data_IF_954665698335
#
_entry.id   IF_954665698335
#
_cell.length_a   1.000
_cell.length_b   1.000
_cell.length_c   1.000
_cell.angle_alpha   90.00
_cell.angle_beta   90.00
_cell.angle_gamma   90.00
#
_symmetry.space_group_name_H-M   'P 1'
#
loop_
_entity.id
_entity.type
_entity.pdbx_description
1 polymer ?
#
# COMPACT_ATOMS: atom_id res chain seq x y z
N UNK A 1 -5.80 -7.07 -38.86
CA UNK A 1 -6.26 -7.11 -39.97
C UNK A 1 -6.01 -6.36 -41.13
N UNK A 2 -5.47 -5.53 -41.37
CA UNK A 2 -4.57 -5.03 -42.62
C UNK A 2 -3.87 -6.40 -43.83
N UNK A 3 -3.69 -7.42 -43.13
CA UNK A 3 -3.01 -8.14 -44.41
C UNK A 3 -3.98 -9.49 -44.66
N UNK A 4 -4.71 -9.46 -43.89
CA UNK A 4 -6.04 -10.38 -44.34
C UNK A 4 -6.74 -9.89 -45.36
N UNK A 5 -7.14 -7.99 -45.39
CA UNK A 5 -7.59 -7.62 -46.14
C UNK A 5 -7.45 -7.44 -47.43
N UNK A 6 -5.60 -7.36 -47.59
CA UNK A 6 -4.88 -7.70 -49.13
C UNK A 6 -5.02 -9.17 -49.86
N UNK A 7 -5.49 -9.95 -48.60
CA UNK A 7 -5.34 -11.32 -49.03
C UNK A 7 -7.02 -11.43 -49.66
N UNK A 8 -8.24 -10.93 -49.39
CA UNK A 8 -9.03 -10.95 -49.34
C UNK A 8 -9.20 -10.10 -51.24
N UNK A 9 -8.29 -9.10 -51.32
CA UNK A 9 -8.40 -7.98 -52.26
C UNK A 9 -7.52 -9.36 -53.60
N UNK A 10 -6.79 -9.91 -53.58
CA UNK A 10 -5.92 -11.35 -54.19
C UNK A 10 -7.19 -11.39 -54.69
N UNK A 11 -8.00 -12.57 -53.73
CA UNK A 11 -9.02 -13.98 -54.23
C UNK A 11 -10.29 -12.80 -54.82
N UNK A 12 -10.72 -11.76 -54.75
CA UNK A 12 -11.49 -11.27 -55.85
C UNK A 12 -11.27 -10.82 -56.68
N UNK A 13 -9.97 -10.15 -57.03
CA UNK A 13 -9.24 -10.30 -58.57
C UNK A 13 -8.67 -11.26 -59.10
N UNK A 14 -8.87 -12.57 -58.41
CA UNK A 14 -8.59 -13.94 -58.99
C UNK A 14 -10.03 -14.37 -59.65
N UNK A 15 -11.41 -14.01 -58.92
CA UNK A 15 -12.73 -14.09 -59.23
C UNK A 15 -13.02 -13.43 -60.57
N UNK A 16 -12.46 -12.27 -60.58
CA UNK A 16 -13.14 -11.76 -61.93
C UNK A 16 -13.06 -11.94 -63.16
N UNK A 17 -11.62 -13.29 -63.26
CA UNK A 17 -11.19 -14.38 -64.60
C UNK A 17 -11.52 -15.95 -64.39
N UNK A 18 -11.61 -16.01 -63.08
CA UNK A 18 -11.44 -17.71 -62.64
C UNK A 18 -13.15 -17.73 -62.21
N UNK A 19 -14.03 -18.41 -63.05
CA UNK A 19 -15.07 -18.88 -62.62
C UNK A 19 -15.23 -20.35 -61.64
N UNK A 20 -16.07 -21.05 -60.56
CA UNK A 20 -16.03 -22.02 -59.97
C UNK A 20 -17.25 -22.68 -60.62
N UNK A 21 -16.71 -23.74 -61.46
CA UNK A 21 -17.99 -24.66 -62.41
C UNK A 21 -18.81 -24.90 -61.00
N UNK A 22 -18.83 -25.51 -60.05
CA UNK A 22 -18.71 -26.23 -59.23
C UNK A 22 -19.53 -25.34 -57.79
N UNK A 23 -19.86 -24.30 -57.67
CA UNK A 23 -20.27 -24.29 -56.61
C UNK A 23 -21.26 -22.78 -56.44
N UNK A 24 -22.23 -23.77 -56.97
CA UNK A 24 -24.09 -22.57 -56.66
C UNK A 24 -24.49 -22.95 -55.38
N UNK A 25 -24.21 -21.83 -54.34
CA UNK A 25 -24.96 -22.04 -53.29
C UNK A 25 -26.58 -22.43 -53.13
N UNK A 26 -26.90 -23.09 -52.72
CA UNK A 26 -28.35 -23.86 -52.52
C UNK A 26 -29.31 -22.91 -51.24
N UNK A 27 -28.27 -22.53 -50.16
CA UNK A 27 -28.53 -21.89 -49.35
C UNK A 27 -27.54 -20.69 -49.67
N UNK A 28 -27.81 -19.25 -48.26
CA UNK A 28 -27.04 -18.24 -48.38
C UNK A 28 -25.95 -18.29 -47.81
N UNK A 29 -24.83 -18.26 -47.96
CA UNK A 29 -23.44 -18.61 -47.29
C UNK A 29 -23.08 -17.26 -46.37
N UNK A 30 -23.60 -17.64 -45.47
CA UNK A 30 -23.53 -16.42 -44.02
C UNK A 30 -22.41 -16.95 -43.42
N UNK A 31 -21.46 -15.93 -43.21
CA UNK A 31 -20.80 -16.20 -41.76
C UNK A 31 -21.00 -15.58 -40.11
N UNK A 32 -21.53 -16.56 -39.74
CA UNK A 32 -22.04 -15.46 -37.90
C UNK A 32 -21.05 -14.91 -37.30
N UNK A 33 -19.57 -15.42 -37.54
CA UNK A 33 -18.87 -15.08 -36.60
C UNK A 33 -17.82 -13.53 -37.56
N UNK A 34 -18.07 -13.58 -38.93
CA UNK A 34 -17.43 -12.24 -39.27
C UNK A 34 -17.93 -10.98 -39.27
N UNK A 35 -17.44 -9.85 -38.43
CA UNK A 35 -17.99 -8.57 -38.45
C UNK A 35 -17.44 -8.00 -39.43
N UNK A 36 -16.89 -8.28 -40.32
CA UNK A 36 -16.32 -7.63 -41.91
C UNK A 36 -17.90 -7.34 -42.66
N UNK A 37 -17.83 -6.06 -42.84
CA UNK A 37 -18.88 -5.89 -43.71
C UNK A 37 -19.45 -6.59 -45.39
N UNK A 38 -18.24 -6.86 -45.43
CA UNK A 38 -18.54 -7.70 -46.81
C UNK A 38 -18.75 -9.19 -46.88
N UNK A 39 -18.91 -10.25 -45.85
CA UNK A 39 -19.14 -11.37 -45.88
C UNK A 39 -21.02 -11.27 -45.28
N UNK A 40 -20.95 -10.57 -45.16
CA UNK A 40 -23.07 -10.55 -44.93
C UNK A 40 -23.61 -11.47 -45.33
N UNK A 41 -23.28 -11.40 -46.97
CA UNK A 41 -23.66 -11.71 -48.04
C UNK A 41 -23.22 -13.08 -48.39
N UNK A 42 -24.08 -13.64 -49.35
CA UNK A 42 -23.33 -14.81 -50.49
C UNK A 42 -23.22 -14.04 -52.14
N UNK A 43 -22.74 -12.58 -51.93
CA UNK A 43 -22.16 -12.13 -53.42
C UNK A 43 -21.30 -12.55 -53.58
N UNK A 44 -19.97 -12.57 -52.85
CA UNK A 44 -18.75 -12.90 -52.93
C UNK A 44 -18.56 -14.75 -53.46
N UNK A 45 -19.47 -15.44 -53.43
CA UNK A 45 -19.68 -16.25 -54.02
C UNK A 45 -20.41 -16.20 -55.90
N UNK A 46 -20.65 -15.17 -55.94
CA UNK A 46 -21.37 -14.60 -57.46
C UNK A 46 -20.51 -15.18 -58.45
N UNK A 47 -21.01 -15.61 -59.36
CA UNK A 47 -20.48 -15.95 -60.84
C UNK A 47 -20.25 -14.37 -61.73
N UNK A 48 -21.39 -13.79 -61.48
CA UNK A 48 -20.99 -11.92 -62.08
C UNK A 48 -19.65 -10.88 -61.56
N UNK A 49 -18.96 -11.21 -62.75
CA UNK A 49 -17.48 -10.79 -62.42
C UNK A 49 -17.96 -9.31 -62.33
N UNK A 50 -19.16 -8.56 -62.54
CA UNK A 50 -19.57 -6.85 -62.00
C UNK A 50 -20.15 -6.87 -60.03
N UNK A 51 -20.38 -7.84 -59.58
CA UNK A 51 -20.43 -7.93 -58.77
C UNK A 51 -19.10 -8.36 -57.76
N UNK A 52 -18.15 -9.37 -58.65
CA UNK A 52 -17.41 -9.57 -58.04
C UNK A 52 -16.15 -7.88 -57.57
N UNK A 53 -16.46 -7.38 -58.91
CA UNK A 53 -15.64 -5.83 -59.21
C UNK A 53 -16.05 -4.83 -57.98
N UNK A 54 -17.57 -4.87 -58.05
CA UNK A 54 -17.85 -3.98 -56.77
C UNK A 54 -17.71 -4.54 -55.19
N UNK A 55 -17.58 -5.34 -55.18
CA UNK A 55 -16.99 -6.06 -53.60
C UNK A 55 -15.66 -5.79 -53.69
N UNK A 56 -14.54 -5.94 -54.69
CA UNK A 56 -13.17 -5.54 -54.51
C UNK A 56 -13.22 -3.97 -54.42
N UNK A 57 -13.98 -2.99 -54.65
CA UNK A 57 -14.04 -2.07 -54.41
C UNK A 57 -14.18 -1.58 -52.97
N UNK A 58 -15.32 -2.41 -52.95
CA UNK A 58 -15.62 -1.73 -51.18
C UNK A 58 -15.01 -2.74 -50.11
N UNK A 59 -14.06 -3.76 -50.45
CA UNK A 59 -12.87 -4.13 -49.67
C UNK A 59 -11.66 -3.17 -49.68
N UNK A 60 -11.16 -2.66 -50.96
CA UNK A 60 -10.36 -1.74 -50.96
C UNK A 60 -10.38 -0.32 -50.21
N UNK A 61 -11.93 0.13 -50.59
CA UNK A 61 -12.14 0.78 -49.58
C UNK A 61 -11.85 0.73 -48.08
N UNK A 62 -12.72 -0.27 -47.77
CA UNK A 62 -12.23 -0.63 -46.17
C UNK A 62 -11.29 -0.90 -45.95
N UNK A 63 -10.13 -1.43 -46.71
CA UNK A 63 -9.00 -1.12 -46.79
C UNK A 63 -8.39 -0.20 -46.14
N UNK A 64 -8.49 1.07 -47.21
CA UNK A 64 -8.10 2.32 -46.67
C UNK A 64 -8.53 3.13 -45.42
N UNK A 65 -10.25 2.85 -45.45
CA UNK A 65 -10.19 3.00 -44.13
C UNK A 65 -9.67 3.04 -43.42
N UNK A 66 -9.51 1.39 -42.83
CA UNK A 66 -8.70 0.85 -42.08
C UNK A 66 -6.84 1.36 -42.23
N UNK A 67 -6.45 1.56 -42.85
CA UNK A 67 -5.34 2.19 -43.02
C UNK A 67 -5.17 3.42 -42.21
N UNK A 68 -6.15 4.15 -42.82
CA UNK A 68 -6.32 5.54 -42.31
C UNK A 68 -7.04 6.17 -40.76
N UNK A 69 -7.44 5.14 -40.25
CA UNK A 69 -8.15 4.60 -38.87
C UNK A 69 -6.90 4.50 -38.12
N UNK A 70 -5.65 3.40 -38.34
CA UNK A 70 -4.69 3.43 -37.87
C UNK A 70 -3.82 4.49 -37.57
N UNK A 71 -3.69 5.76 -38.75
CA UNK A 71 -2.74 6.80 -38.84
C UNK A 71 -3.34 7.58 -38.00
N UNK A 72 -4.78 7.64 -38.42
CA UNK A 72 -5.50 9.42 -38.24
C UNK A 72 -6.30 8.96 -36.95
N UNK A 73 -6.45 8.04 -36.40
CA UNK A 73 -7.32 7.75 -35.29
C UNK A 73 -8.99 7.83 -36.11
N UNK A 74 -9.54 7.61 -35.04
CA UNK A 74 -11.09 7.13 -35.19
C UNK A 74 -11.75 8.84 -35.38
N UNK A 75 -12.83 9.05 -36.30
CA UNK A 75 -13.30 10.00 -37.30
C UNK A 75 -14.75 9.60 -37.82
N UNK A 76 -14.98 10.45 -38.06
CA UNK A 76 -16.30 10.45 -39.29
C UNK A 76 -16.03 9.58 -40.85
N UNK A 77 -14.50 10.16 -41.14
CA UNK A 77 -14.12 9.71 -42.45
C UNK A 77 -13.13 8.43 -42.10
N UNK A 78 -12.84 7.75 -41.07
CA UNK A 78 -12.37 6.20 -40.80
C UNK A 78 -13.55 5.41 -40.29
N UNK A 79 -14.76 5.57 -40.12
CA UNK A 79 -15.51 4.46 -39.96
C UNK A 79 -15.62 3.21 -40.52
N UNK A 80 -15.80 2.02 -39.83
CA UNK A 80 -15.40 0.78 -41.01
C UNK A 80 -16.70 -0.44 -41.78
N UNK A 81 -17.92 0.64 -40.51
CA UNK A 81 -18.94 -0.48 -40.41
C UNK A 81 -18.53 -1.83 -39.92
N UNK A 82 -18.23 -1.98 -39.09
CA UNK A 82 -17.20 -3.31 -38.38
C UNK A 82 -17.78 -3.32 -36.89
N UNK A 83 -18.41 -4.21 -36.69
CA UNK A 83 -18.78 -3.54 -35.13
C UNK A 83 -17.81 -3.60 -33.87
N UNK A 84 -17.10 -4.83 -34.16
CA UNK A 84 -16.26 -5.09 -33.33
C UNK A 84 -14.35 -4.05 -33.53
N UNK A 85 -13.92 -3.97 -34.69
CA UNK A 85 -13.63 -2.62 -35.13
C UNK A 85 -13.45 -1.53 -34.73
N UNK A 86 -14.70 -0.67 -34.80
CA UNK A 86 -15.36 0.62 -34.56
C UNK A 86 -16.06 0.74 -33.22
N UNK A 87 -15.82 -0.55 -32.14
CA UNK A 87 -15.23 -0.61 -31.24
C UNK A 87 -13.90 -0.18 -30.33
N UNK A 88 -13.16 0.11 -31.12
CA UNK A 88 -11.34 0.15 -30.87
C UNK A 88 -11.53 1.55 -31.69
N UNK A 89 -11.16 2.43 -29.90
CA UNK A 89 -10.92 3.50 -29.73
C UNK A 89 -9.31 3.80 -30.27
N UNK A 90 -8.81 4.52 -31.44
CA UNK A 90 -7.71 4.67 -31.78
C UNK A 90 -7.60 5.90 -31.88
N UNK A 91 -6.43 6.69 -31.14
CA UNK A 91 -5.82 8.31 -30.73
C UNK A 91 -5.06 8.16 -32.42
N UNK A 92 -4.66 9.87 -33.02
CA UNK A 92 -3.84 9.48 -34.20
C UNK A 92 -2.34 9.91 -33.62
N UNK A 93 -1.57 9.00 -34.41
CA UNK A 93 -0.14 8.81 -33.99
C UNK A 93 0.40 9.66 -34.58
N UNK A 94 1.14 10.66 -33.55
CA UNK A 94 2.06 11.60 -33.54
C UNK A 94 2.17 11.91 -35.18
N UNK A 95 2.77 12.81 -35.28
CA UNK A 95 2.76 13.75 -37.03
C UNK A 95 4.20 13.25 -37.23
N UNK A 96 5.45 12.86 -36.59
CA UNK A 96 6.74 12.37 -36.54
C UNK A 96 6.62 11.31 -37.16
N UNK A 97 6.13 10.47 -36.54
CA UNK A 97 5.51 9.01 -36.73
C UNK A 97 5.15 8.72 -38.04
N UNK A 98 4.20 9.01 -38.12
CA UNK A 98 3.38 8.98 -39.27
C UNK A 98 4.00 9.28 -40.85
N UNK A 99 4.75 10.71 -40.32
CA UNK A 99 5.59 10.53 -41.36
C UNK A 99 6.64 10.07 -41.96
N UNK A 100 7.53 9.21 -40.62
CA UNK A 100 8.56 8.34 -40.64
C UNK A 100 7.56 7.11 -41.76
N UNK A 101 6.63 6.86 -41.20
CA UNK A 101 5.93 5.23 -41.59
C UNK A 101 5.49 5.58 -42.92
N UNK A 102 4.50 6.49 -43.17
CA UNK A 102 3.92 6.93 -44.42
C UNK A 102 5.15 7.47 -45.70
N UNK A 103 5.74 8.08 -45.91
CA UNK A 103 6.54 9.01 -46.23
C UNK A 103 8.33 8.63 -46.28
N UNK A 104 8.86 7.48 -45.37
CA UNK A 104 10.38 7.83 -45.67
C UNK A 104 10.40 6.40 -47.13
N UNK A 105 11.83 7.04 -47.38
CA UNK A 105 12.37 6.40 -49.39
C UNK A 105 12.92 4.98 -48.29
N UNK A 106 12.48 3.71 -49.82
CA UNK A 106 12.72 2.58 -49.40
C UNK A 106 12.45 1.94 -50.92
N UNK A 107 13.37 1.08 -50.93
CA UNK A 107 13.92 0.49 -52.26
C UNK A 107 13.28 -1.14 -51.92
N UNK A 108 12.61 -1.49 -50.81
CA UNK A 108 12.00 -2.50 -50.59
C UNK A 108 11.30 -2.69 -49.64
N UNK A 109 10.49 -3.53 -49.25
CA UNK A 109 9.45 -3.79 -47.75
C UNK A 109 9.61 -5.46 -47.88
N UNK A 110 10.71 -6.05 -48.41
CA UNK A 110 10.27 -7.28 -48.68
C UNK A 110 11.23 -7.81 -47.43
N UNK A 111 10.42 -8.54 -46.77
CA UNK A 111 11.20 -9.68 -45.15
C UNK A 111 12.18 -10.55 -45.58
N UNK A 112 11.40 -11.49 -46.46
CA UNK A 112 11.90 -13.07 -46.74
C UNK A 112 13.88 -12.34 -47.27
N UNK A 113 13.99 -11.77 -48.37
CA UNK A 113 14.88 -11.48 -49.08
C UNK A 113 16.00 -9.94 -48.93
N UNK A 114 16.80 -10.02 -48.83
CA UNK A 114 17.77 -8.13 -48.87
C UNK A 114 17.14 -7.82 -49.71
N UNK A 115 16.90 -6.08 -49.87
CA UNK A 115 16.68 -5.36 -51.29
C UNK A 115 17.50 -4.95 -52.43
N UNK A 116 18.57 -5.07 -51.69
CA UNK A 116 20.04 -5.21 -52.13
C UNK A 116 19.97 -6.87 -53.47
N UNK A 117 19.42 -7.40 -53.44
CA UNK A 117 19.35 -9.17 -54.12
C UNK A 117 17.68 -8.85 -54.68
N UNK A 118 17.03 -8.31 -54.30
CA UNK A 118 15.43 -8.40 -54.86
C UNK A 118 15.36 -7.69 -56.55
N UNK A 119 14.77 -8.48 -57.04
CA UNK A 119 14.27 -8.04 -58.58
C UNK A 119 13.71 -6.37 -58.83
N UNK A 120 14.96 -5.32 -59.75
CA UNK A 120 14.51 -4.12 -59.27
C UNK A 120 12.65 -3.56 -60.28
N UNK A 121 12.27 -4.69 -61.18
CA UNK A 121 11.31 -4.88 -61.61
C UNK A 121 10.33 -5.80 -61.23
N UNK A 122 10.24 -6.38 -59.74
CA UNK A 122 9.64 -7.22 -59.20
C UNK A 122 7.59 -6.59 -59.04
N UNK A 123 7.56 -5.55 -58.82
CA UNK A 123 6.42 -4.73 -59.28
C UNK A 123 6.03 -4.58 -60.92
N UNK A 124 5.16 -4.88 -61.11
CA UNK A 124 4.76 -4.57 -62.32
C UNK A 124 4.45 -2.84 -63.16
N UNK A 125 5.32 -2.37 -63.86
CA UNK A 125 5.15 -0.95 -64.11
C UNK A 125 5.04 0.21 -62.68
N UNK A 126 6.10 -0.80 -61.89
CA UNK A 126 6.50 0.35 -60.42
C UNK A 126 7.30 0.54 -60.12
N UNK A 127 8.49 1.35 -60.80
CA UNK A 127 9.79 1.88 -60.46
C UNK A 127 10.26 1.84 -59.13
N UNK A 128 11.65 1.87 -58.66
CA UNK A 128 11.83 2.11 -57.12
C UNK A 128 12.61 3.39 -57.28
N UNK A 129 13.12 4.57 -56.57
CA UNK A 129 12.36 3.91 -55.21
C UNK A 129 11.14 4.22 -54.73
N UNK A 130 10.60 4.15 -53.46
CA UNK A 130 9.10 4.25 -53.26
C UNK A 130 9.24 4.87 -51.90
N UNK A 131 8.25 5.75 -51.53
CA UNK A 131 8.07 6.50 -50.73
C UNK A 131 6.69 6.27 -49.52
N UNK A 132 7.12 5.15 -48.65
CA UNK A 132 6.09 4.83 -47.78
C UNK A 132 5.73 3.69 -48.90
N UNK A 133 4.34 3.28 -48.37
CA UNK A 133 3.01 2.31 -48.53
C UNK A 133 2.10 2.83 -49.00
N UNK A 134 1.85 4.46 -49.14
CA UNK A 134 0.63 5.35 -49.98
C UNK A 134 0.79 5.21 -51.05
N UNK A 135 1.53 5.28 -52.06
CA UNK A 135 1.67 5.04 -53.24
C UNK A 135 0.89 3.88 -54.19
N UNK A 136 1.14 2.59 -53.43
CA UNK A 136 0.42 1.60 -53.59
C UNK A 136 -0.68 1.29 -52.79
N UNK A 137 -1.10 1.89 -52.14
CA UNK A 137 -2.34 1.39 -51.69
C UNK A 137 -3.44 2.59 -52.64
N UNK A 138 -2.87 3.76 -52.92
CA UNK A 138 -3.44 4.66 -54.13
C UNK A 138 -3.37 4.17 -55.09
N UNK A 139 -2.51 3.43 -55.68
CA UNK A 139 -2.32 3.52 -57.22
C UNK A 139 -3.47 1.57 -56.97
N UNK A 140 -3.27 0.83 -56.55
CA UNK A 140 -4.05 -0.37 -56.38
C UNK A 140 -6.05 -0.17 -56.49
N UNK A 141 -6.05 1.31 -55.24
CA UNK A 141 -7.66 1.50 -55.32
C UNK A 141 -7.84 1.97 -56.63
N UNK A 142 -6.98 3.06 -57.29
CA UNK A 142 -7.68 3.79 -58.34
C UNK A 142 -7.80 2.60 -59.23
N UNK A 143 -6.67 1.65 -59.52
CA UNK A 143 -6.56 0.67 -60.65
C UNK A 143 -8.23 -0.34 -60.27
N UNK A 144 -8.39 -0.64 -58.78
CA UNK A 144 -9.90 -1.32 -58.64
C UNK A 144 -10.71 -0.80 -59.29
N UNK A 145 -10.86 0.69 -58.67
CA UNK A 145 -12.06 1.40 -59.57
C UNK A 145 -12.44 1.47 -60.91
N UNK A 146 -10.96 1.83 -61.22
CA UNK A 146 -11.11 1.76 -62.98
C UNK A 146 -11.77 0.55 -63.82
N UNK A 147 -11.27 -0.52 -63.29
CA UNK A 147 -11.67 -2.04 -63.31
C UNK A 147 -13.27 -2.25 -62.75
N UNK A 148 -13.52 -1.48 -62.13
CA UNK A 148 -15.38 -1.47 -62.49
C UNK A 148 -16.30 -0.63 -63.10
N UNK A 149 -15.05 0.43 -64.01
CA UNK A 149 -15.93 1.12 -64.71
C UNK A 149 -16.28 0.73 -66.26
N UNK A 150 -14.81 -0.39 -66.18
CA UNK A 150 -14.62 -1.21 -67.60
C UNK A 150 -15.59 -2.41 -67.57
N UNK A 151 -15.48 -2.62 -69.07
CA UNK A 151 -16.62 -4.08 -69.36
C UNK A 151 -15.47 -5.03 -68.35
N UNK A 152 -16.48 -5.84 -67.93
CA UNK A 152 -15.77 -6.94 -66.90
C UNK A 152 -15.37 -8.22 -67.68
N UNK A 153 -15.79 -7.89 -68.65
CA UNK A 153 -15.70 -9.66 -69.83
C UNK A 153 -14.09 -9.37 -70.14
N UNK A 154 -13.36 -8.52 -69.94
CA UNK A 154 -12.28 -7.94 -70.90
C UNK A 154 -10.95 -8.57 -70.25
N UNK A 155 -11.28 -8.92 -68.92
CA UNK A 155 -10.07 -8.80 -67.74
C UNK A 155 -9.77 -10.43 -67.72
N UNK A 156 -8.34 -10.59 -67.92
CA UNK A 156 -7.70 -11.95 -67.76
C UNK A 156 -6.13 -11.75 -67.15
N UNK A 157 -5.44 -12.66 -66.84
CA UNK A 157 -3.81 -12.60 -65.98
C UNK A 157 -3.36 -11.92 -67.12
N UNK A 158 -3.30 -11.31 -68.05
CA UNK A 158 -2.65 -10.73 -68.67
C UNK A 158 -2.66 -9.29 -68.71
N UNK A 159 -4.23 -8.98 -67.94
CA UNK A 159 -4.14 -7.31 -67.90
C UNK A 159 -3.08 -6.98 -67.05
N UNK A 160 -3.05 -5.60 -67.40
CA UNK A 160 -1.69 -5.13 -66.40
C UNK A 160 -2.17 -4.56 -65.29
N UNK A 161 -3.70 -3.88 -65.12
CA UNK A 161 -4.65 -4.20 -63.67
C UNK A 161 -3.64 -4.95 -62.76
N UNK A 162 -4.79 -5.86 -63.05
CA UNK A 162 -4.21 -7.11 -62.36
C UNK A 162 -3.01 -7.69 -61.89
N UNK A 163 -1.84 -7.48 -62.83
CA UNK A 163 -0.52 -7.98 -63.17
C UNK A 163 0.21 -6.85 -61.54
N UNK A 164 -0.41 -5.62 -62.20
CA UNK A 164 0.12 -4.53 -61.46
C UNK A 164 -0.25 -4.94 -59.42
N UNK A 165 -1.37 -5.24 -59.26
CA UNK A 165 -2.19 -5.29 -57.77
C UNK A 165 -1.70 -6.33 -57.48
N UNK A 166 -1.65 -7.61 -58.80
CA UNK A 166 -1.12 -9.16 -57.84
C UNK A 166 0.71 -8.84 -57.34
N UNK A 167 1.17 -8.56 -58.13
CA UNK A 167 2.86 -8.19 -57.85
C UNK A 167 2.96 -7.16 -56.42
N UNK A 168 2.25 -6.08 -56.44
CA UNK A 168 2.23 -4.93 -55.34
C UNK A 168 1.88 -5.34 -54.14
N UNK A 169 0.68 -6.58 -54.31
CA UNK A 169 0.46 -7.16 -53.13
C UNK A 169 1.41 -8.30 -52.46
N UNK A 170 2.10 -9.13 -53.52
CA UNK A 170 2.79 -10.14 -53.18
C UNK A 170 3.95 -9.64 -53.16
N UNK A 171 4.56 -8.75 -53.32
CA UNK A 171 6.00 -8.44 -53.21
C UNK A 171 6.10 -7.39 -51.84
N UNK A 172 5.73 -6.37 -52.06
CA UNK A 172 6.13 -5.57 -51.14
C UNK A 172 4.71 -4.79 -50.14
N UNK A 173 3.79 -4.97 -50.82
CA UNK A 173 2.45 -4.50 -49.69
C UNK A 173 2.06 -5.36 -48.68
N UNK A 174 2.33 -6.39 -49.37
CA UNK A 174 1.88 -7.23 -47.65
C UNK A 174 2.81 -7.43 -46.80
N UNK A 175 4.32 -7.20 -47.53
CA UNK A 175 5.66 -7.50 -46.16
C UNK A 175 5.32 -6.09 -45.54
N UNK A 176 5.32 -4.77 -45.99
CA UNK A 176 5.72 -3.83 -45.74
C UNK A 176 4.05 -3.19 -44.73
N UNK A 177 2.98 -3.37 -45.12
CA UNK A 177 2.03 -3.74 -44.02
C UNK A 177 2.23 -4.52 -42.42
N UNK A 178 2.60 -5.54 -42.76
CA UNK A 178 3.30 -6.30 -41.66
C UNK A 178 4.26 -5.88 -40.74
N UNK A 179 5.49 -5.40 -41.41
CA UNK A 179 6.18 -4.48 -41.16
C UNK A 179 5.90 -3.16 -40.40
N UNK A 180 5.23 -2.36 -41.02
CA UNK A 180 4.17 -1.18 -40.59
C UNK A 180 3.56 -1.63 -39.40
N UNK A 181 2.79 -2.83 -39.11
CA UNK A 181 1.98 -2.78 -38.27
C UNK A 181 3.04 -3.95 -36.79
N UNK A 182 4.02 -4.08 -37.31
CA UNK A 182 5.16 -4.30 -35.95
C UNK A 182 5.92 -2.95 -35.73
N UNK A 183 6.28 -1.93 -36.38
CA UNK A 183 6.86 -1.09 -35.81
C UNK A 183 5.94 0.01 -35.08
N UNK A 184 4.88 -0.41 -35.42
CA UNK A 184 3.16 0.85 -34.61
C UNK A 184 3.17 0.05 -33.38
N UNK A 185 3.39 -1.39 -33.21
CA UNK A 185 3.39 -2.22 -31.73
C UNK A 185 4.39 -1.77 -31.13
N UNK A 186 5.11 -1.93 -31.53
CA UNK A 186 6.70 -2.16 -31.08
C UNK A 186 6.45 0.07 -30.45
N UNK A 187 6.57 0.97 -31.28
CA UNK A 187 6.41 2.01 -30.73
C UNK A 187 5.33 2.44 -29.68
N UNK A 188 3.96 2.09 -29.94
CA UNK A 188 3.04 1.74 -28.40
C UNK A 188 3.55 0.96 -27.22
N UNK A 189 4.34 -0.30 -27.84
CA UNK A 189 4.80 -0.83 -26.22
C UNK A 189 5.66 0.01 -25.72
N UNK A 190 6.76 0.56 -26.43
CA UNK A 190 7.82 1.70 -25.95
C UNK A 190 7.17 2.52 -25.10
N UNK A 191 5.99 3.36 -25.57
CA UNK A 191 5.34 4.25 -25.00
C UNK A 191 4.56 4.02 -23.36
N UNK A 192 4.26 3.11 -23.48
CA UNK A 192 3.74 2.01 -22.47
C UNK A 192 4.72 1.97 -21.63
N UNK A 193 5.82 1.66 -21.82
CA UNK A 193 7.31 1.30 -20.62
C UNK A 193 7.53 2.60 -20.59
N UNK A 194 7.83 3.93 -21.26
CA UNK A 194 7.99 4.58 -20.71
C UNK A 194 7.04 5.42 -19.61
N UNK A 195 6.06 5.60 -20.28
CA UNK A 195 4.59 6.07 -18.84
C UNK A 195 5.02 4.97 -17.68
N UNK A 196 5.36 4.12 -17.97
CA UNK A 196 5.66 3.14 -16.77
C UNK A 196 6.87 3.90 -15.56
N UNK A 197 7.98 3.67 -16.47
CA UNK A 197 9.04 4.53 -16.29
C UNK A 197 8.53 5.78 -15.39
N UNK A 198 7.69 6.98 -16.14
CA UNK A 198 7.70 8.18 -15.53
C UNK A 198 6.73 7.89 -14.23
N UNK A 199 5.80 6.99 -13.97
CA UNK A 199 4.97 7.00 -13.27
C UNK A 199 5.39 6.68 -11.75
N UNK A 200 6.54 5.21 -11.69
CA UNK A 200 7.45 4.90 -10.89
C UNK A 200 8.42 6.15 -10.27
N UNK A 201 8.96 6.83 -11.08
CA UNK A 201 9.72 8.18 -10.68
C UNK A 201 8.88 8.87 -9.81
N UNK A 202 7.26 9.46 -10.25
CA UNK A 202 6.80 10.09 -9.66
C UNK A 202 6.43 10.02 -8.18
N UNK A 203 6.05 8.41 -8.47
CA UNK A 203 5.54 7.26 -6.67
C UNK A 203 7.29 7.40 -5.99
N UNK A 204 8.51 7.13 -6.32
CA UNK A 204 9.26 7.50 -5.97
C UNK A 204 9.71 9.21 -5.23
N UNK A 205 9.51 10.10 -5.72
CA UNK A 205 9.44 11.73 -5.50
C UNK A 205 8.53 12.09 -4.98
N UNK A 206 6.94 11.56 -4.67
CA UNK A 206 6.04 11.62 -4.09
C UNK A 206 6.22 11.29 -2.72
N UNK A 207 6.39 10.05 -2.31
CA UNK A 207 7.50 8.90 -1.01
C UNK A 207 8.19 9.73 -0.60
N UNK A 208 9.26 10.52 -1.48
CA UNK A 208 10.19 11.36 -0.32
C UNK A 208 9.92 12.54 -0.07
N UNK A 209 8.85 13.25 -0.69
CA UNK A 209 8.30 14.33 -0.14
C UNK A 209 7.33 14.35 1.24
N UNK A 210 6.57 13.29 1.31
CA UNK A 210 5.51 12.84 1.98
C UNK A 210 6.41 12.71 3.49
N UNK A 211 7.94 11.91 3.51
CA UNK A 211 8.89 11.42 4.15
C UNK A 211 9.04 13.31 4.61
N UNK A 212 9.56 13.58 3.63
CA UNK A 212 10.06 14.77 4.28
C UNK A 212 9.32 15.70 5.15
N UNK A 213 8.36 15.84 4.76
CA UNK A 213 7.15 16.60 5.40
C UNK A 213 6.68 16.16 7.17
N UNK A 214 6.35 14.89 6.77
CA UNK A 214 6.45 13.98 8.28
C UNK A 214 7.89 14.38 9.36
N UNK A 215 8.96 14.75 8.80
CA UNK A 215 9.82 14.72 9.20
C UNK A 215 10.17 16.13 9.47
N UNK A 216 9.95 17.19 8.83
CA UNK A 216 9.63 18.66 9.33
C UNK A 216 8.63 19.49 10.01
N UNK A 217 7.64 18.72 9.91
CA UNK A 217 6.38 19.17 10.98
C UNK A 217 6.01 18.29 11.90
N UNK A 218 6.06 17.13 11.86
CA UNK A 218 5.44 16.17 12.95
C UNK A 218 7.11 16.01 13.93
N UNK A 219 8.07 15.71 13.86
CA UNK A 219 9.23 15.66 14.74
C UNK A 219 9.48 17.08 15.38
N UNK A 220 9.12 18.23 15.32
CA UNK A 220 9.44 19.31 15.76
C UNK A 220 7.90 19.35 16.92
N UNK A 221 7.26 19.48 16.39
CA UNK A 221 5.73 19.27 16.97
C UNK A 221 5.64 18.05 18.33
N UNK A 222 6.45 16.93 17.59
CA UNK A 222 6.17 16.06 18.56
C UNK A 222 7.52 16.11 20.33
N UNK A 223 8.52 17.24 19.78
CA UNK A 223 9.71 17.71 20.60
C UNK A 223 9.01 18.85 21.30
N UNK A 224 8.38 19.47 20.77
CA UNK A 224 7.88 20.95 21.44
C UNK A 224 6.58 20.10 22.45
N UNK A 225 5.75 19.36 21.73
CA UNK A 225 4.70 18.99 22.63
C UNK A 225 5.18 17.99 24.11
N UNK A 226 6.22 17.28 23.55
CA UNK A 226 6.75 16.31 24.45
C UNK A 226 7.52 17.38 25.96
N UNK A 227 8.12 18.70 25.88
CA UNK A 227 8.42 19.75 26.18
C UNK A 227 7.27 20.20 27.08
N UNK A 228 6.26 20.53 26.36
CA UNK A 228 4.86 21.22 27.27
C UNK A 228 4.51 20.12 28.30
N UNK A 229 4.42 18.93 27.96
CA UNK A 229 3.62 17.42 28.61
C UNK A 229 4.93 17.85 29.95
N UNK A 230 6.17 17.99 29.77
CA UNK A 230 6.83 17.66 31.16
C UNK A 230 6.36 19.23 31.74
N UNK A 231 6.35 20.00 31.42
CA UNK A 231 5.97 21.51 31.70
C UNK A 231 4.59 21.18 32.58
N UNK A 232 3.54 21.06 31.78
CA UNK A 232 2.42 20.50 33.10
C UNK A 232 2.59 20.02 33.92
N UNK A 233 3.58 18.48 33.95
CA UNK A 233 3.19 17.50 34.82
C UNK A 233 4.34 17.94 35.85
N UNK A 234 4.96 19.00 36.20
CA UNK A 234 5.63 19.93 37.11
C UNK A 234 4.88 20.52 37.51
N UNK A 235 3.65 21.30 37.06
CA UNK A 235 2.67 22.48 37.54
C UNK A 235 1.47 21.31 38.61
N UNK A 236 1.23 19.95 38.15
CA UNK A 236 0.70 19.25 38.52
C UNK A 236 1.23 18.42 40.03
N UNK A 237 2.63 18.49 40.00
CA UNK A 237 2.95 17.94 41.13
C UNK A 237 3.13 19.01 42.16
N UNK A 238 2.58 20.55 41.93
CA UNK A 238 2.34 21.60 42.79
C UNK A 238 1.30 21.61 43.36
N UNK A 239 0.51 21.06 42.80
CA UNK A 239 -1.22 21.17 43.33
C UNK A 239 -1.09 20.39 44.67
N UNK A 240 -2.05 21.24 45.72
CA UNK A 240 -1.65 20.25 47.12
C UNK A 240 -2.68 19.36 46.96
N UNK A 241 -2.39 18.41 47.83
CA UNK A 241 -2.71 17.22 47.95
C UNK A 241 -3.79 17.44 49.19
N UNK A 242 -4.69 16.91 49.66
CA UNK A 242 -5.47 17.60 50.70
C UNK A 242 -5.22 17.12 52.14
N UNK A 243 -5.31 17.60 53.11
CA UNK A 243 -4.64 17.81 54.07
C UNK A 243 -5.04 16.79 55.04
N UNK A 244 -6.49 16.17 54.45
CA UNK A 244 -7.35 15.47 55.43
C UNK A 244 -6.86 13.72 55.16
N UNK A 245 -5.88 13.24 54.08
CA UNK A 245 -5.57 11.91 54.07
C UNK A 245 -4.73 11.59 54.99
N UNK A 246 -4.17 10.70 55.60
CA UNK A 246 -2.96 10.10 56.03
C UNK A 246 -1.89 9.95 54.93
N UNK A 247 -0.89 10.37 55.27
CA UNK A 247 0.44 10.51 53.72
C UNK A 247 0.81 9.13 54.39
N UNK A 248 1.04 8.39 54.99
CA UNK A 248 1.40 6.69 54.64
C UNK A 248 0.30 5.97 55.50
N UNK A 249 -0.25 4.88 54.75
CA UNK A 249 -0.99 3.62 55.06
C UNK A 249 -0.82 2.86 54.45
N UNK A 250 -0.63 1.53 54.71
CA UNK A 250 0.15 0.51 54.31
C UNK A 250 -1.61 0.06 53.20
N UNK A 251 -1.03 -0.24 52.05
CA UNK A 251 -2.22 -0.37 51.00
C UNK A 251 -2.40 -1.70 50.71
N UNK A 252 -3.82 -2.14 50.74
CA UNK A 252 -3.97 -4.06 50.50
C UNK A 252 -2.76 -4.20 49.47
N UNK A 253 -2.35 -4.06 48.27
CA UNK A 253 -1.57 -4.30 47.43
C UNK A 253 0.39 -4.49 47.67
N UNK A 254 0.12 -4.12 49.17
CA UNK A 254 1.90 -3.85 49.89
C UNK A 254 1.57 -5.10 50.76
N UNK A 255 0.27 -5.54 51.14
CA UNK A 255 -0.03 -6.74 52.05
C UNK A 255 0.82 -8.15 51.53
N UNK A 256 1.19 -8.91 52.00
CA UNK A 256 1.85 -10.37 51.43
C UNK A 256 1.13 -11.50 51.51
N UNK A 257 -0.28 -11.12 52.62
CA UNK A 257 -0.56 -12.11 53.55
C UNK A 257 0.13 -13.15 54.20
N UNK A 258 1.11 -12.76 54.53
CA UNK A 258 2.24 -13.51 55.92
C UNK A 258 1.92 -12.33 57.38
N UNK A 259 1.32 -12.58 57.82
CA UNK A 259 1.26 -11.95 58.88
C UNK A 259 1.94 -11.78 59.66
N UNK A 260 3.07 -11.88 60.02
CA UNK A 260 4.05 -11.26 60.73
C UNK A 260 4.96 -10.28 59.81
N UNK A 261 4.94 -10.41 58.67
CA UNK A 261 5.36 -9.41 57.88
C UNK A 261 4.70 -8.21 57.56
N UNK A 262 3.38 -8.67 57.12
CA UNK A 262 2.64 -7.86 57.12
C UNK A 262 1.91 -6.65 58.70
N UNK A 263 2.00 -7.47 59.69
CA UNK A 263 2.09 -6.65 61.07
C UNK A 263 3.38 -5.99 60.92
N UNK A 264 4.47 -5.87 61.15
CA UNK A 264 5.83 -5.48 61.12
C UNK A 264 5.92 -4.42 59.93
N UNK A 265 5.57 -4.43 58.96
CA UNK A 265 4.80 -3.05 57.42
C UNK A 265 4.28 -2.24 58.30
N UNK A 266 3.14 -2.82 58.71
CA UNK A 266 2.18 -1.60 59.85
C UNK A 266 2.84 -1.19 60.44
N UNK A 267 3.65 -1.44 61.66
CA UNK A 267 4.40 -0.57 62.68
C UNK A 267 5.35 0.22 61.88
N UNK A 268 5.88 -0.29 61.21
CA UNK A 268 6.90 0.62 60.38
C UNK A 268 5.69 2.44 59.88
N UNK A 269 4.93 2.03 59.14
CA UNK A 269 3.93 2.36 58.70
C UNK A 269 3.09 3.69 59.69
N UNK A 270 2.59 2.86 60.73
CA UNK A 270 2.09 3.78 62.26
C UNK A 270 3.29 4.60 62.95
N UNK A 271 4.46 4.38 62.61
CA UNK A 271 5.65 5.12 63.56
C UNK A 271 5.89 6.17 62.25
N UNK A 272 5.83 6.12 61.17
CA UNK A 272 6.08 6.90 60.35
C UNK A 272 4.78 8.06 59.96
N UNK A 273 3.79 7.41 60.07
CA UNK A 273 2.97 8.44 59.94
C UNK A 273 2.71 9.27 61.07
N UNK A 274 2.79 8.99 62.59
CA UNK A 274 3.41 9.73 63.67
C UNK A 274 4.09 10.77 63.52
N UNK A 275 5.19 10.93 63.31
CA UNK A 275 6.50 11.14 62.71
C UNK A 275 5.65 12.23 61.53
N UNK A 276 5.25 11.88 60.86
CA UNK A 276 4.46 12.81 59.46
C UNK A 276 3.54 14.29 60.53
N UNK A 277 2.75 13.65 61.59
CA UNK A 277 1.89 14.19 62.18
C UNK A 277 2.81 15.05 63.14
N UNK A 278 4.23 14.68 63.77
CA UNK A 278 4.84 15.59 64.26
C UNK A 278 5.46 16.54 63.31
N UNK A 279 5.89 16.05 62.22
CA UNK A 279 6.34 17.18 60.66
C UNK A 279 4.97 18.08 60.24
N UNK A 280 3.64 17.52 60.67
CA UNK A 280 2.83 18.96 60.60
C UNK A 280 2.70 19.97 61.48
N UNK A 281 2.38 19.60 63.05
CA UNK A 281 2.03 20.23 63.62
C UNK A 281 3.18 21.27 63.95
N UNK A 282 3.57 22.55 64.20
CA UNK A 282 4.58 23.68 64.11
C UNK A 282 4.50 23.45 65.56
N UNK A 283 4.15 22.86 66.54
CA UNK A 283 4.13 23.17 68.10
C UNK A 283 5.62 22.15 68.60
N UNK A 284 5.70 21.49 67.92
CA UNK A 284 6.91 20.01 68.10
C UNK A 284 7.95 20.51 68.54
N UNK A 285 9.27 20.48 69.30
CA UNK A 285 10.65 20.98 69.69
C UNK A 285 11.16 20.13 68.43
N UNK A 286 12.50 20.59 68.01
CA UNK A 286 13.09 19.60 67.61
C UNK A 286 13.90 18.47 68.07
N UNK A 287 13.96 18.42 69.77
CA UNK A 287 13.81 17.24 70.24
C UNK A 287 12.74 16.14 70.35
N UNK A 288 11.54 16.25 70.52
CA UNK A 288 10.47 15.24 69.69
C UNK A 288 11.07 15.06 68.23
N UNK A 289 10.90 15.99 67.04
CA UNK A 289 11.30 15.24 65.97
C UNK A 289 12.18 14.03 65.69
N UNK A 290 13.36 14.40 66.31
CA UNK A 290 14.79 13.26 67.07
C UNK A 290 14.17 12.38 67.42
N UNK A 291 13.93 11.89 68.41
CA UNK A 291 13.11 10.84 69.32
C UNK A 291 12.43 10.32 68.24
N UNK A 292 11.08 10.72 67.37
CA UNK A 292 9.99 9.92 66.66
C UNK A 292 11.30 9.62 65.35
N UNK A 293 12.41 10.14 64.93
CA UNK A 293 13.54 9.21 63.92
C UNK A 293 13.80 8.62 64.48
N UNK A 294 14.52 8.57 65.80
CA UNK A 294 15.24 7.46 66.39
C UNK A 294 14.39 6.71 66.42
N UNK A 295 12.93 6.33 67.06
CA UNK A 295 12.48 5.32 66.84
C UNK A 295 11.47 4.83 65.48
N UNK A 296 11.26 5.62 64.13
CA UNK A 296 11.25 5.11 63.69
C UNK A 296 12.67 4.05 62.29
N UNK A 297 13.77 4.33 62.94
CA UNK A 297 15.34 4.14 62.67
C UNK A 297 15.44 2.64 63.52
N UNK A 298 14.84 2.57 64.54
CA UNK A 298 15.06 1.53 65.17
C UNK A 298 14.45 0.30 65.37
N UNK A 299 13.20 0.45 64.63
CA UNK A 299 11.74 -0.04 64.48
C UNK A 299 12.19 -0.90 62.89
N UNK A 300 12.58 -0.21 61.89
CA UNK A 300 12.79 -0.40 60.58
C UNK A 300 13.89 -1.56 60.74
N UNK A 301 14.84 -0.79 61.61
CA UNK A 301 16.19 -1.64 61.67
C UNK A 301 15.61 -3.30 62.22
N UNK A 302 14.92 -3.12 63.26
CA UNK A 302 14.13 -4.70 63.72
C UNK A 302 13.60 -5.14 63.06
N UNK A 303 13.19 -4.38 61.84
CA UNK A 303 12.17 -5.41 61.25
C UNK A 303 12.88 -5.91 60.30
N UNK A 304 13.77 -5.26 59.50
CA UNK A 304 15.06 -5.92 58.45
C UNK A 304 15.70 -6.85 59.19
N UNK A 305 16.30 -6.87 60.21
CA UNK A 305 17.20 -8.32 61.01
C UNK A 305 16.25 -9.08 61.34
N UNK A 306 14.90 -8.75 61.45
CA UNK A 306 14.25 -10.24 61.58
C UNK A 306 13.79 -11.11 60.52
N UNK A 307 13.35 -10.28 59.01
CA UNK A 307 13.13 -10.20 58.15
C UNK A 307 14.49 -11.36 57.04
N UNK A 308 15.78 -10.51 57.26
CA UNK A 308 17.07 -11.15 57.02
C UNK A 308 17.42 -12.59 57.77
N UNK A 309 17.42 -12.49 59.08
CA UNK A 309 17.05 -13.69 59.70
C UNK A 309 16.32 -14.53 58.72
N UNK A 310 14.58 -14.67 58.78
CA UNK A 310 13.88 -14.97 58.10
C UNK A 310 14.36 -15.63 56.44
N UNK A 311 14.91 -14.86 55.88
CA UNK A 311 15.55 -15.48 54.33
C UNK A 311 16.37 -16.60 54.62
N UNK A 312 17.29 -15.83 55.23
CA UNK A 312 18.50 -17.06 55.86
C UNK A 312 18.21 -18.11 56.55
N UNK A 313 16.65 -18.43 56.94
CA UNK A 313 16.03 -19.51 57.93
C UNK A 313 15.45 -20.47 56.77
N UNK A 314 14.88 -19.91 56.08
CA UNK A 314 14.45 -20.42 54.77
C UNK A 314 15.15 -20.80 53.14
N UNK A 315 16.15 -20.15 53.80
CA UNK A 315 17.25 -20.84 52.30
C UNK A 315 16.60 -19.60 50.91
N UNK A 316 16.84 -18.41 51.32
CA UNK A 316 16.24 -17.85 50.02
C UNK A 316 17.54 -18.11 49.15
N UNK A 317 17.58 -17.39 48.15
CA UNK A 317 18.90 -17.51 46.94
C UNK A 317 19.96 -16.47 48.01
N UNK A 318 21.11 -16.74 47.44
CA UNK A 318 22.03 -16.25 47.95
C UNK A 318 22.07 -14.79 47.34
N UNK A 319 22.21 -14.77 45.79
CA UNK A 319 22.23 -13.41 45.11
C UNK A 319 20.79 -12.47 45.19
N UNK A 320 20.23 -12.89 45.75
CA UNK A 320 18.47 -12.03 45.94
C UNK A 320 18.60 -11.83 47.24
N UNK A 321 19.23 -12.58 48.28
CA UNK A 321 19.45 -12.35 49.64
C UNK A 321 20.15 -10.77 50.10
N UNK A 322 21.35 -11.26 49.03
CA UNK A 322 22.45 -9.88 49.20
C UNK A 322 21.84 -8.91 48.72
N UNK A 323 21.21 -8.51 47.59
CA UNK A 323 20.36 -7.83 47.29
C UNK A 323 19.37 -6.89 47.92
N UNK A 324 18.23 -7.97 48.22
CA UNK A 324 17.51 -7.56 49.43
C UNK A 324 18.12 -6.54 50.75
N UNK A 325 18.91 -7.21 51.25
CA UNK A 325 19.65 -6.51 52.40
C UNK A 325 20.43 -5.36 51.84
N UNK A 326 21.15 -5.34 50.82
CA UNK A 326 21.93 -4.04 50.38
C UNK A 326 20.38 -2.92 50.11
N UNK A 327 19.45 -3.13 49.88
CA UNK A 327 18.25 -2.46 49.90
C UNK A 327 17.53 -2.18 51.29
N UNK A 328 18.01 -2.95 52.52
CA UNK A 328 17.45 -2.60 53.54
C UNK A 328 18.81 -1.42 53.83
N UNK A 329 19.63 -1.80 53.87
CA UNK A 329 20.92 -1.19 53.95
C UNK A 329 21.00 0.23 53.46
N UNK A 330 20.01 0.70 52.40
CA UNK A 330 20.03 2.09 51.84
C UNK A 330 18.73 2.76 51.98
N UNK A 331 17.85 2.02 52.42
CA UNK A 331 16.45 2.67 53.09
C UNK A 331 17.04 3.45 54.08
N UNK A 332 18.07 2.21 55.39
CA UNK A 332 18.08 3.14 56.60
C UNK A 332 19.28 4.47 56.40
N UNK A 333 20.36 4.51 55.50
CA UNK A 333 20.88 5.49 54.84
C UNK A 333 20.17 6.65 54.78
N UNK A 334 19.08 6.39 53.84
CA UNK A 334 18.12 7.46 53.74
C UNK A 334 17.55 8.15 54.62
N UNK A 335 17.23 7.08 55.46
CA UNK A 335 16.16 7.62 57.02
C UNK A 335 17.42 8.26 57.39
N UNK A 336 18.90 8.24 57.73
CA UNK A 336 19.82 9.09 58.41
C UNK A 336 20.03 10.13 58.06
N UNK A 337 19.89 9.76 56.88
CA UNK A 337 20.50 11.92 55.87
C UNK A 337 19.03 12.09 56.18
N UNK A 338 17.93 11.99 55.80
CA UNK A 338 16.83 12.63 56.12
C UNK A 338 16.88 13.50 57.45
N UNK A 339 17.03 12.56 58.63
CA UNK A 339 16.91 13.33 59.93
C UNK A 339 18.22 14.63 59.64
N UNK A 340 19.37 14.07 59.48
CA UNK A 340 20.44 14.77 59.51
C UNK A 340 20.49 16.17 58.58
N UNK A 341 19.64 16.01 57.77
CA UNK A 341 19.36 17.30 57.00
C UNK A 341 18.52 18.38 57.71
N UNK A 342 17.19 17.64 58.45
CA UNK A 342 16.35 18.10 59.22
C UNK A 342 16.85 19.10 60.63
N UNK A 343 18.13 18.07 60.97
CA UNK A 343 18.94 19.03 61.84
C UNK A 343 20.02 19.84 61.61
N UNK A 344 20.62 19.91 60.52
CA UNK A 344 21.57 20.60 59.88
C UNK A 344 20.83 21.97 59.46
N UNK A 345 19.67 21.89 58.27
CA UNK A 345 19.34 22.93 57.61
C UNK A 345 18.91 24.34 58.86
N UNK A 346 19.51 25.45 58.26
CA UNK A 346 19.49 26.94 58.95
C UNK A 346 16.92 27.16 58.45
N UNK A 347 16.91 26.34 57.24
CA UNK A 347 15.40 26.72 56.90
C UNK A 347 15.11 25.83 57.36
N UNK A 348 14.48 25.54 58.84
CA UNK A 348 13.67 24.50 59.00
C UNK A 348 11.87 23.78 58.44
N UNK A 349 11.60 25.11 58.04
CA UNK A 349 10.20 24.94 57.55
C UNK A 349 10.16 24.28 55.45
N UNK A 350 10.82 24.66 55.38
CA UNK A 350 11.16 24.04 53.41
C UNK A 350 11.58 22.96 53.31
N UNK A 351 12.56 22.58 54.44
CA UNK A 351 13.01 20.85 54.53
C UNK A 351 12.15 20.21 54.89
N UNK A 352 11.10 20.41 56.15
CA UNK A 352 10.13 20.20 56.69
C UNK A 352 9.46 19.04 55.46
N UNK A 353 8.73 19.76 54.53
CA UNK A 353 7.73 19.69 53.60
C UNK A 353 8.27 18.72 52.76
N UNK A 354 9.71 18.53 51.88
CA UNK A 354 10.39 17.48 51.39
C UNK A 354 10.56 16.72 52.36
N UNK A 355 11.26 16.62 53.55
CA UNK A 355 11.53 15.29 54.27
C UNK A 355 10.03 14.27 54.60
N UNK A 356 8.85 15.24 54.88
CA UNK A 356 7.50 14.64 55.18
C UNK A 356 7.24 13.67 53.52
N UNK A 357 7.12 14.52 52.70
CA UNK A 357 6.94 13.61 51.11
C UNK A 357 7.90 12.42 50.91
N UNK A 358 8.77 12.35 51.21
CA UNK A 358 9.98 11.55 51.07
C UNK A 358 10.12 10.34 51.81
N UNK A 359 9.24 10.62 53.47
CA UNK A 359 9.01 9.38 54.28
C UNK A 359 7.99 8.62 53.26
N UNK A 360 6.73 9.83 53.47
CA UNK A 360 5.88 8.63 52.95
C UNK A 360 5.81 8.16 51.47
N UNK A 361 6.82 7.75 50.69
CA UNK A 361 6.78 6.95 49.88
C UNK A 361 8.54 6.33 49.98
N UNK A 362 9.11 6.31 51.11
CA UNK A 362 10.47 5.62 51.10
C UNK A 362 10.08 3.97 50.73
N UNK A 363 9.44 3.36 51.67
CA UNK A 363 9.22 2.38 51.96
C UNK A 363 8.40 1.42 50.48
N UNK A 364 7.45 2.39 49.64
CA UNK A 364 6.13 2.06 48.94
C UNK A 364 6.96 1.02 47.87
N UNK A 365 8.18 1.32 47.34
CA UNK A 365 8.97 0.41 46.15
C UNK A 365 9.06 -1.09 46.56
N UNK A 366 9.76 -1.13 48.01
CA UNK A 366 10.53 -1.83 48.74
C UNK A 366 9.45 -2.93 49.17
N UNK A 367 8.04 -2.30 49.67
CA UNK A 367 7.10 -3.16 50.03
C UNK A 367 6.13 -3.76 48.92
N UNK A 368 6.15 -3.26 48.09
CA UNK A 368 5.50 -3.99 46.45
C UNK A 368 6.38 -4.88 45.57
N UNK A 369 7.88 -4.68 45.83
CA UNK A 369 8.37 -5.08 44.76
C UNK A 369 9.05 -6.25 45.62
N UNK A 370 9.94 -6.20 46.38
CA UNK A 370 11.05 -7.16 46.81
C UNK A 370 10.92 -8.01 48.63
N UNK A 371 9.82 -7.10 48.63
CA UNK A 371 8.98 -7.95 49.79
C UNK A 371 7.96 -8.84 49.68
N UNK A 372 7.59 -8.62 48.26
CA UNK A 372 6.59 -9.59 47.73
C UNK A 372 7.13 -10.99 47.23
N UNK A 373 8.53 -10.47 46.29
CA UNK A 373 9.11 -11.45 45.69
C UNK A 373 9.34 -12.47 46.68
N UNK A 374 10.01 -12.12 48.09
CA UNK A 374 10.32 -13.43 48.89
C UNK A 374 9.54 -13.77 49.51
N UNK A 375 8.38 -13.06 49.61
CA UNK A 375 7.00 -14.00 50.32
C UNK A 375 6.61 -15.07 49.19
N UNK A 376 6.67 -14.66 47.70
CA UNK A 376 5.98 -15.68 46.59
C UNK A 376 7.17 -17.00 46.40
N UNK A 377 8.31 -16.57 47.08
CA UNK A 377 9.14 -17.19 46.54
C UNK A 377 9.69 -18.33 47.59
N UNK A 378 9.32 -18.13 48.95
CA UNK A 378 10.08 -18.36 49.72
C UNK A 378 8.79 -19.24 51.51
N UNK A 379 7.56 -18.51 51.02
CA UNK A 379 6.41 -19.04 52.29
C UNK A 379 5.29 -19.54 51.75
N UNK A 380 5.16 -21.01 52.08
CA UNK A 380 4.38 -21.98 51.67
C UNK A 380 2.62 -21.01 51.44
N UNK A 381 2.24 -21.27 50.63
CA UNK A 381 0.44 -20.82 50.57
C UNK A 381 -0.09 -21.19 51.38
N UNK A 382 -0.05 -22.71 52.21
CA UNK A 382 -0.67 -22.74 53.40
C UNK A 382 -0.08 -21.68 54.62
N UNK A 383 0.97 -21.31 54.95
CA UNK A 383 0.95 -20.09 55.67
C UNK A 383 0.64 -18.33 55.61
N UNK A 384 0.35 -18.42 53.99
CA UNK A 384 -0.14 -17.37 53.99
C UNK A 384 -2.14 -17.05 53.80
N UNK A 385 -2.36 -16.25 54.81
CA UNK A 385 -3.77 -16.62 55.33
C UNK A 385 -4.34 -15.97 53.84
N UNK A 386 -5.07 -16.94 53.22
CA UNK A 386 -6.06 -16.38 51.90
C UNK A 386 -5.78 -15.53 50.96
N UNK A 387 -4.97 -15.70 49.58
CA UNK A 387 -5.41 -15.34 48.54
C UNK A 387 -6.24 -15.12 48.28
N UNK A 388 -7.61 -15.18 48.67
CA UNK A 388 -9.10 -15.33 48.23
C UNK A 388 -8.76 -15.50 46.63
N UNK A 389 -8.86 -17.32 46.48
CA UNK A 389 -9.05 -17.57 45.13
C UNK A 389 -10.09 -17.24 44.46
N UNK A 390 -9.27 -15.91 43.38
CA UNK A 390 -10.49 -15.30 42.57
C UNK A 390 -10.00 -14.27 42.07
N UNK A 391 -8.53 -13.37 42.19
CA UNK A 391 -8.40 -11.96 41.72
C UNK A 391 -7.62 -12.39 40.37
N UNK A 392 -6.71 -14.13 40.07
CA UNK A 392 -6.08 -14.02 38.76
C UNK A 392 -6.61 -14.58 37.89
N UNK A 393 -8.40 -14.78 37.99
CA UNK A 393 -9.31 -15.36 36.43
C UNK A 393 -10.01 -13.18 36.16
N UNK A 394 -9.43 -12.81 37.03
CA UNK A 394 -10.70 -11.22 35.79
C UNK A 394 -9.30 -10.39 35.47
N UNK A 395 -8.32 -10.40 35.61
CA UNK A 395 -7.16 -9.71 34.66
C UNK A 395 -7.01 -10.84 32.98
N UNK A 396 -7.29 -12.25 33.32
CA UNK A 396 -7.61 -12.77 31.72
C UNK A 396 -8.61 -12.57 31.13
N UNK A 397 -10.12 -12.60 31.94
CA UNK A 397 -11.17 -12.33 31.00
C UNK A 397 -11.59 -11.05 30.91
N UNK A 398 -11.05 -9.88 30.89
CA UNK A 398 -11.17 -8.41 30.75
C UNK A 398 -9.89 -8.12 29.80
N UNK A 399 -9.10 -9.26 29.41
CA UNK A 399 -8.32 -8.70 28.27
C UNK A 399 -9.07 -10.29 26.87
N UNK A 400 -9.90 -11.16 26.94
CA UNK A 400 -10.39 -11.83 26.39
C UNK A 400 -11.70 -11.22 25.75
N UNK A 401 -12.49 -10.90 26.95
CA UNK A 401 -13.76 -9.75 26.12
C UNK A 401 -13.50 -8.65 25.76
N UNK A 402 -12.26 -7.41 25.40
CA UNK A 402 -11.73 -7.00 24.58
C UNK A 402 -10.95 -7.07 23.32
N UNK A 403 -10.63 -8.37 22.85
CA UNK A 403 -10.44 -9.03 21.60
C UNK A 403 -11.90 -9.63 20.64
N UNK A 404 -13.31 -9.77 21.27
CA UNK A 404 -14.37 -9.84 20.31
C UNK A 404 -14.79 -8.91 20.57
N UNK A 405 -15.24 -7.80 20.77
CA UNK A 405 -16.50 -6.79 20.39
C UNK A 405 -15.38 -5.58 19.69
N UNK A 406 -14.55 -6.15 19.20
CA UNK A 406 -13.64 -5.21 17.84
C UNK A 406 -13.61 -5.71 16.53
N UNK A 407 -14.60 -6.62 16.27
CA UNK A 407 -14.71 -7.43 15.12
C UNK A 407 -15.54 -7.65 14.46
N UNK A 408 -17.25 -6.95 15.08
CA UNK A 408 -18.56 -6.92 14.23
C UNK A 408 -19.17 -5.20 14.24
N UNK A 409 -18.39 -3.63 13.97
CA UNK A 409 -18.94 -2.99 13.72
C UNK A 409 -18.18 -2.36 12.81
N UNK A 410 -18.49 -2.61 11.38
CA UNK A 410 -18.57 -1.59 10.60
C UNK A 410 -18.74 -2.62 9.27
N UNK A 411 -20.06 -3.08 8.71
CA UNK A 411 -20.81 -3.07 7.46
C UNK A 411 -22.44 -3.45 8.23
N UNK A 412 -22.66 -1.48 7.71
CA UNK A 412 -24.53 -1.37 7.66
C UNK A 412 -24.15 0.45 7.61
N UNK A 413 -23.63 0.98 6.91
CA UNK A 413 -23.96 2.31 6.08
C UNK A 413 -23.78 2.24 4.73
N UNK A 414 -24.66 1.30 4.01
CA UNK A 414 -25.25 1.37 2.97
C UNK A 414 -26.81 1.29 2.80
N UNK A 415 -28.02 2.55 2.51
CA UNK A 415 -28.98 1.71 1.93
C UNK A 415 -30.14 2.73 3.73
N UNK A 416 -30.23 4.18 2.78
CA UNK A 416 -31.84 4.46 2.97
C UNK A 416 -31.68 6.35 3.08
N UNK A 417 -31.92 6.91 1.58
CA UNK A 417 -32.22 8.48 1.66
C UNK A 417 -33.03 8.54 -0.14
N UNK A 418 -34.03 7.78 -0.34
CA UNK A 418 -35.13 8.21 -1.15
C UNK A 418 -36.05 8.03 -0.81
N UNK A 419 -37.35 8.76 0.03
CA UNK A 419 -38.06 9.83 -1.10
C UNK A 419 -38.55 10.46 -0.12
N UNK A 420 -39.20 11.43 -0.85
CA UNK A 420 -40.40 12.46 -0.55
C UNK A 420 -40.12 13.66 0.19
N UNK A 421 -40.68 14.96 0.02
CA UNK A 421 -41.68 15.55 -0.97
C UNK A 421 -41.35 16.74 -1.65
N UNK A 422 -41.94 16.90 -2.46
CA UNK A 422 -42.60 18.73 -3.15
C UNK A 422 -41.64 19.18 -3.91
#
# INVERSE_FOLDING_TARGET
MRPPSLAMIQYLLLRVFMNYKCLVPLHPVYFPMVSHPMWHDDSHVSQDRKVILNIAERVSLYFNQLHMHVHYGQSQYTHLNDQVLDGVISQRLSQKVNEQLLFSQSDCFLTSTPCDEASPNRIFEFPTPYFGLSPFISKTRMLISLMKERDASKYNVATNEIRYIASAIRYDMREGIDELTVSITDNGVSQVKQSQTIMIIVMIVTIVIILGTLIFNTLPWGFDMHSESDRSLKLVELLPIDENQKDMILLQSMRSGYIKMDQSRERIMIIGQQLIDTLKNSIYNKQQIKHQFDQLMATTLKVFQNEEKEMELRKYDESKTNSHSEMHLLLRQRLTFLSDILHKSGNFDSVRSTVRRTISRLFDKHFLENDLEFVEECIPSDERLGKTNGQDEQEGQQQLNQQQDGQQVNNDEEGILETTMD
#
